data_IF_604465851404
#
_entry.id   IF_604465851404
#
_cell.length_a   1.000
_cell.length_b   1.000
_cell.length_c   1.000
_cell.angle_alpha   90.00
_cell.angle_beta   90.00
_cell.angle_gamma   90.00
#
_symmetry.space_group_name_H-M   'P 1'
#
loop_
_entity.id
_entity.type
_entity.pdbx_description
1 polymer ?
#
# COMPACT_ATOMS: atom_id res chain seq x y z
N UNK A 1 21.58 6.92 -27.25
CA UNK A 1 21.13 5.25 -26.64
C UNK A 1 20.16 5.98 -25.75
N UNK A 2 19.11 4.87 -25.78
CA UNK A 2 17.65 5.24 -24.37
C UNK A 2 18.31 5.26 -23.44
N UNK A 3 17.95 5.85 -22.61
CA UNK A 3 17.82 6.29 -21.18
C UNK A 3 17.86 4.20 -20.34
N UNK A 4 18.45 4.16 -19.33
CA UNK A 4 18.63 2.69 -19.05
C UNK A 4 17.50 2.16 -18.19
N UNK A 5 17.22 2.34 -16.99
CA UNK A 5 15.62 1.96 -16.63
C UNK A 5 14.76 2.79 -16.86
N UNK A 6 13.25 2.80 -17.24
CA UNK A 6 12.59 3.64 -16.43
C UNK A 6 11.33 3.39 -15.65
N UNK A 7 10.83 3.70 -14.11
CA UNK A 7 10.03 2.94 -13.42
C UNK A 7 9.04 4.05 -13.55
N UNK A 8 8.00 3.47 -13.94
CA UNK A 8 6.75 4.04 -14.08
C UNK A 8 5.29 4.02 -12.93
N UNK A 9 5.32 5.25 -12.23
CA UNK A 9 5.01 4.94 -10.47
C UNK A 9 6.06 5.68 -9.92
N UNK A 10 5.42 6.38 -8.95
CA UNK A 10 6.61 7.61 -8.03
C UNK A 10 6.41 6.88 -6.48
N UNK A 11 5.11 5.80 -6.17
CA UNK A 11 4.54 5.17 -5.49
C UNK A 11 5.60 4.34 -4.57
N UNK A 12 5.45 3.68 -2.92
CA UNK A 12 5.71 3.20 -2.59
C UNK A 12 6.47 1.84 -3.35
N UNK A 13 6.39 1.17 -4.57
CA UNK A 13 6.61 0.04 -4.82
C UNK A 13 7.83 0.76 -5.65
N UNK A 14 7.62 1.44 -6.39
CA UNK A 14 8.87 2.44 -6.98
C UNK A 14 9.72 3.15 -5.87
N UNK A 15 9.52 3.52 -4.90
CA UNK A 15 10.57 3.75 -4.53
C UNK A 15 11.24 2.50 -3.17
N UNK A 16 10.65 1.52 -3.05
CA UNK A 16 11.42 0.45 -2.73
C UNK A 16 12.01 -0.55 -3.04
N UNK A 17 11.69 -0.55 -5.02
CA UNK A 17 12.98 -0.56 -5.70
C UNK A 17 14.11 0.00 -5.93
N UNK A 18 14.14 1.68 -5.94
CA UNK A 18 14.98 2.28 -6.28
C UNK A 18 16.00 1.89 -4.94
N UNK A 19 15.75 2.11 -3.56
CA UNK A 19 16.18 1.62 -2.62
C UNK A 19 17.12 0.86 -2.68
N UNK A 20 16.81 -0.75 -2.99
CA UNK A 20 17.16 -1.68 -3.26
C UNK A 20 18.16 -2.08 -4.44
N UNK A 21 18.01 -1.33 -5.67
CA UNK A 21 18.65 -0.68 -6.71
C UNK A 21 19.62 -0.37 -5.89
N UNK A 22 20.15 0.95 -5.38
CA UNK A 22 21.20 2.02 -4.95
C UNK A 22 21.60 0.92 -3.83
N UNK A 23 21.34 -0.23 -2.54
CA UNK A 23 21.75 -0.68 -1.79
C UNK A 23 22.78 -2.01 -2.71
N UNK A 24 22.39 -2.14 -4.23
CA UNK A 24 23.29 -2.75 -4.68
C UNK A 24 24.04 -2.16 -5.87
N UNK A 25 24.23 -1.08 -5.49
CA UNK A 25 25.51 -0.25 -6.41
C UNK A 25 24.88 -0.24 -8.00
N UNK A 26 23.83 -0.11 -8.42
CA UNK A 26 23.56 0.46 -9.56
C UNK A 26 23.32 1.73 -9.73
N UNK A 27 23.72 2.41 -10.59
CA UNK A 27 23.80 3.40 -11.17
C UNK A 27 22.78 4.12 -11.51
N UNK A 28 22.28 5.38 -10.24
CA UNK A 28 20.88 6.03 -10.41
C UNK A 28 20.77 6.93 -11.00
N UNK A 29 21.82 7.32 -12.19
CA UNK A 29 22.16 8.38 -13.11
C UNK A 29 21.29 7.91 -13.91
N UNK A 30 21.53 6.63 -14.72
CA UNK A 30 20.51 6.06 -15.54
C UNK A 30 19.48 5.56 -15.35
N UNK A 31 18.57 5.55 -14.17
CA UNK A 31 17.52 5.43 -13.78
C UNK A 31 16.78 6.61 -14.33
N UNK A 32 15.22 6.68 -14.67
CA UNK A 32 14.09 7.58 -14.68
C UNK A 32 13.00 7.24 -14.06
N UNK A 33 12.20 8.09 -13.12
CA UNK A 33 11.22 7.82 -12.84
C UNK A 33 10.06 8.74 -13.03
N UNK A 34 9.08 8.03 -13.67
CA UNK A 34 7.90 9.49 -14.04
C UNK A 34 6.40 8.73 -13.28
N UNK A 35 6.34 9.55 -12.30
CA UNK A 35 4.95 9.97 -11.23
C UNK A 35 4.67 11.23 -10.48
N UNK A 36 3.64 11.45 -11.40
CA UNK A 36 3.18 13.18 -10.30
C UNK A 36 3.56 13.20 -9.02
N UNK A 37 3.61 12.60 -8.55
CA UNK A 37 3.61 12.51 -6.91
C UNK A 37 5.19 12.65 -6.59
N UNK A 38 5.98 12.83 -5.11
CA UNK A 38 6.92 12.62 -4.81
C UNK A 38 7.18 11.03 -4.02
N UNK A 39 8.46 11.25 -3.94
CA UNK A 39 9.11 9.55 -4.38
C UNK A 39 8.68 8.95 -3.32
N UNK A 40 7.66 7.49 -3.22
CA UNK A 40 7.44 6.88 -2.28
C UNK A 40 5.96 7.46 -1.45
N UNK A 41 5.61 7.93 -1.86
CA UNK A 41 4.25 9.06 -1.51
C UNK A 41 3.23 7.93 -2.19
N UNK A 42 2.75 8.43 -2.90
CA UNK A 42 1.72 7.13 -3.90
C UNK A 42 0.26 7.53 -3.70
N UNK A 43 -0.86 6.44 -4.16
CA UNK A 43 -1.63 6.88 -3.36
C UNK A 43 -1.99 6.43 -2.09
N UNK A 44 -1.50 5.03 -1.70
CA UNK A 44 -1.54 4.21 -0.78
C UNK A 44 -0.78 4.94 0.75
N UNK A 45 0.21 5.90 0.72
CA UNK A 45 0.61 6.20 1.74
C UNK A 45 0.63 8.18 1.49
N UNK A 46 0.94 8.59 1.00
CA UNK A 46 0.35 9.63 0.34
C UNK A 46 -0.94 10.97 0.69
N UNK A 47 -2.02 9.93 1.55
CA UNK A 47 -3.11 10.52 1.72
C UNK A 47 -2.53 11.39 2.79
N UNK A 48 -3.36 12.81 2.58
CA UNK A 48 -3.54 14.22 3.78
C UNK A 48 -3.83 13.62 4.61
N UNK A 49 -5.16 12.83 5.23
CA UNK A 49 -6.10 12.72 6.09
C UNK A 49 -4.93 11.86 7.15
N UNK A 50 -4.95 12.59 8.09
CA UNK A 50 -4.29 12.32 9.57
C UNK A 50 -4.66 10.69 9.69
N UNK A 51 -6.13 10.67 10.06
CA UNK A 51 -6.77 9.50 10.54
C UNK A 51 -6.64 8.49 9.82
N UNK A 52 -6.13 8.17 8.50
CA UNK A 52 -5.93 6.73 7.80
C UNK A 52 -4.59 6.03 8.38
N UNK A 53 -5.29 5.22 8.40
CA UNK A 53 -4.01 4.23 9.43
C UNK A 53 -3.16 2.70 8.38
N UNK A 54 -2.28 2.28 8.68
CA UNK A 54 -2.05 1.38 8.19
C UNK A 54 -2.90 0.27 8.73
N UNK A 55 -3.18 -1.23 7.43
CA UNK A 55 -3.84 -2.33 7.98
C UNK A 55 -3.23 -3.09 8.29
N UNK A 56 -1.90 -2.83 8.33
CA UNK A 56 -0.82 -3.76 9.13
C UNK A 56 -0.23 -3.30 10.52
N UNK A 57 0.28 -4.46 11.11
CA UNK A 57 1.48 -3.62 12.22
C UNK A 57 2.75 -3.43 12.02
N UNK A 58 2.86 -1.86 12.00
CA UNK A 58 4.74 -1.74 11.74
C UNK A 58 5.57 -3.01 11.83
N UNK A 59 5.54 -3.58 12.79
CA UNK A 59 6.64 -4.80 12.86
C UNK A 59 6.76 -5.76 11.34
N UNK A 60 5.25 -5.97 10.30
CA UNK A 60 5.25 -6.40 9.27
C UNK A 60 5.46 -5.41 8.02
N UNK A 61 5.50 -4.18 8.01
CA UNK A 61 5.85 -3.12 7.41
C UNK A 61 7.43 -2.63 6.83
N UNK A 62 7.76 -4.03 5.93
CA UNK A 62 9.10 -4.50 5.95
C UNK A 62 9.89 -3.76 4.53
N UNK A 63 10.75 -2.90 4.76
CA UNK A 63 11.46 -2.60 3.56
C UNK A 63 12.78 -3.13 3.29
N UNK A 64 13.64 -3.81 4.45
CA UNK A 64 14.50 -4.22 4.75
C UNK A 64 14.12 -5.88 5.05
N UNK A 65 14.84 -6.85 4.04
CA UNK A 65 14.58 -8.17 4.48
C UNK A 65 15.18 -8.18 5.97
N UNK A 66 16.41 -8.22 5.74
CA UNK A 66 17.38 -8.24 6.67
C UNK A 66 17.10 -7.52 7.82
N UNK A 67 16.65 -6.59 8.29
CA UNK A 67 16.13 -5.41 9.53
C UNK A 67 14.50 -5.42 8.97
N UNK A 68 14.02 -6.74 9.84
CA UNK A 68 12.36 -6.66 9.43
C UNK A 68 11.85 -5.49 10.29
N UNK A 69 12.59 -5.27 11.67
CA UNK A 69 12.11 -4.10 12.82
C UNK A 69 12.45 -2.66 12.30
N UNK A 70 12.83 -2.38 11.01
CA UNK A 70 13.39 -1.19 11.09
C UNK A 70 12.45 0.01 10.54
N UNK A 71 11.32 -0.12 10.37
CA UNK A 71 10.37 0.72 10.26
C UNK A 71 9.76 0.79 11.57
N UNK A 72 9.54 -0.37 12.45
CA UNK A 72 8.91 0.18 14.15
C UNK A 72 9.84 0.41 15.03
N UNK A 73 11.29 0.54 14.41
CA UNK A 73 12.28 1.45 15.68
C UNK A 73 12.34 2.76 14.89
N UNK A 74 12.27 3.46 14.16
CA UNK A 74 12.02 4.54 13.10
C UNK A 74 11.10 5.14 13.88
N UNK A 75 9.89 4.81 13.79
CA UNK A 75 9.32 5.08 14.15
C UNK A 75 8.61 5.22 15.50
N UNK A 76 9.25 4.49 16.67
CA UNK A 76 9.28 4.58 18.07
C UNK A 76 10.06 6.01 18.40
N UNK A 77 11.11 6.63 17.11
CA UNK A 77 12.28 7.34 17.21
C UNK A 77 11.24 8.72 17.17
N UNK A 78 10.81 8.26 15.95
CA UNK A 78 9.91 9.54 15.01
C UNK A 78 9.17 10.12 15.40
N UNK A 79 7.86 9.37 15.44
CA UNK A 79 6.80 10.05 15.96
C UNK A 79 6.30 9.99 17.30
N UNK A 80 6.23 11.24 17.90
CA UNK A 80 5.42 11.35 19.24
C UNK A 80 4.15 11.86 19.17
N UNK A 81 3.86 11.14 19.78
CA UNK A 81 1.97 11.59 20.42
C UNK A 81 1.07 10.90 20.30
N UNK A 82 1.50 9.95 19.18
CA UNK A 82 0.20 9.06 18.17
C UNK A 82 0.03 8.07 19.40
N UNK A 83 -0.84 8.39 20.48
CA UNK A 83 -1.60 7.25 21.61
C UNK A 83 -2.36 6.13 21.03
N UNK A 84 -3.02 6.51 19.59
CA UNK A 84 -3.73 5.28 19.09
C UNK A 84 -2.85 4.69 18.11
N UNK A 85 -2.24 5.05 18.01
CA UNK A 85 -0.77 3.85 17.13
C UNK A 85 -0.83 2.26 18.12
N UNK A 86 -0.24 2.38 19.70
CA UNK A 86 -0.30 1.58 20.28
C UNK A 86 -1.35 0.72 20.36
N UNK A 87 -1.42 -0.66 20.42
CA UNK A 87 -2.75 -1.40 20.86
C UNK A 87 -2.02 -3.18 21.51
N UNK A 88 -3.38 -3.56 21.88
CA UNK A 88 -2.61 -4.92 22.52
C UNK A 88 -2.48 -5.96 21.40
N UNK A 89 -2.20 -5.81 20.28
CA UNK A 89 -2.02 -6.70 19.41
C UNK A 89 -0.85 -6.09 18.11
N UNK A 90 -0.64 -4.82 18.26
CA UNK A 90 0.91 -4.59 17.74
C UNK A 90 0.22 -2.69 18.02
N UNK A 91 1.86 -2.23 17.02
CA UNK A 91 1.69 -0.77 16.66
C UNK A 91 0.94 -0.22 15.23
N UNK A 92 0.05 0.25 14.88
CA UNK A 92 -0.42 0.51 13.77
C UNK A 92 -0.46 2.21 13.65
N UNK A 93 0.72 2.81 12.96
CA UNK A 93 1.05 3.94 12.78
C UNK A 93 0.03 4.66 11.43
N UNK A 94 -0.09 5.96 11.34
CA UNK A 94 -0.39 6.43 10.07
C UNK A 94 0.03 6.46 8.65
N UNK A 95 -0.75 6.24 7.64
CA UNK A 95 -0.20 5.76 6.83
C UNK A 95 1.00 6.97 5.93
N UNK A 96 0.66 8.25 6.38
CA UNK A 96 1.68 9.18 6.53
C UNK A 96 2.77 9.33 6.57
N UNK A 97 2.98 8.64 8.06
CA UNK A 97 4.09 8.59 9.07
C UNK A 97 4.81 7.27 8.01
N UNK A 98 4.31 5.95 7.46
CA UNK A 98 5.20 5.43 6.62
C UNK A 98 5.48 5.76 5.56
N UNK A 99 4.62 6.77 5.12
CA UNK A 99 5.24 8.12 3.85
C UNK A 99 6.97 8.83 4.09
N UNK A 100 6.72 9.34 5.57
CA UNK A 100 7.76 9.85 5.98
C UNK A 100 8.63 9.22 6.24
N UNK A 101 8.74 7.94 6.67
CA UNK A 101 9.75 7.19 6.62
C UNK A 101 10.61 6.34 5.38
N UNK A 102 9.95 6.33 4.34
CA UNK A 102 10.27 6.48 3.16
C UNK A 102 10.90 7.32 2.31
N UNK A 103 10.49 8.82 2.89
CA UNK A 103 11.26 9.84 2.06
C UNK A 103 12.79 10.18 3.03
N UNK A 104 12.81 9.29 4.40
CA UNK A 104 13.61 9.84 5.21
C UNK A 104 14.44 8.62 4.68
N UNK A 105 14.43 7.27 4.55
CA UNK A 105 15.18 6.78 3.52
C UNK A 105 15.81 6.96 2.42
N UNK A 106 15.24 7.42 1.56
CA UNK A 106 15.56 8.24 0.02
C UNK A 106 16.17 9.07 0.35
N UNK A 107 16.24 10.00 1.31
CA UNK A 107 17.00 11.55 1.72
C UNK A 107 18.46 10.78 2.25
N UNK A 108 18.72 9.97 3.05
CA UNK A 108 19.51 9.19 3.87
C UNK A 108 20.61 8.53 2.55
N UNK A 109 20.36 8.38 1.49
CA UNK A 109 21.36 8.03 0.42
C UNK A 109 21.18 9.02 -0.59
N UNK A 110 22.05 9.76 -1.13
CA UNK A 110 22.68 10.93 -1.58
C UNK A 110 23.02 10.17 -2.98
N UNK A 111 22.79 9.26 -3.32
CA UNK A 111 23.08 8.48 -4.87
C UNK A 111 21.64 8.85 -5.76
N UNK A 112 20.41 8.29 -4.54
CA UNK A 112 18.95 8.71 -5.23
C UNK A 112 19.02 10.04 -6.00
N UNK A 113 19.82 11.13 -5.38
CA UNK A 113 19.91 12.52 -6.28
C UNK A 113 20.24 12.68 -7.48
N UNK A 114 20.94 11.76 -7.93
CA UNK A 114 21.43 11.46 -9.53
C UNK A 114 20.08 11.04 -10.49
N UNK A 115 18.89 10.40 -9.84
CA UNK A 115 18.03 9.83 -10.85
C UNK A 115 17.38 10.85 -11.37
N UNK A 116 16.64 10.64 -12.46
CA UNK A 116 15.73 11.64 -13.01
C UNK A 116 14.66 11.26 -12.80
N UNK A 117 13.82 12.34 -12.18
CA UNK A 117 12.23 12.52 -12.17
C UNK A 117 11.09 13.07 -12.60
N UNK A 118 10.73 12.74 -13.34
CA UNK A 118 9.73 13.32 -14.28
C UNK A 118 8.32 13.29 -13.55
N UNK A 119 8.16 14.38 -13.02
CA UNK A 119 6.88 14.80 -12.43
C UNK A 119 5.37 14.83 -13.74
N UNK A 120 5.08 14.10 -13.76
CA UNK A 120 4.14 13.40 -15.22
C UNK A 120 3.71 12.23 -14.89
N UNK A 121 2.50 11.90 -16.05
CA UNK A 121 2.00 10.61 -16.38
C UNK A 121 1.92 10.28 -17.21
N UNK A 122 2.70 8.39 -17.50
CA UNK A 122 2.61 8.04 -18.89
C UNK A 122 1.57 8.10 -19.21
N UNK A 123 0.91 8.04 -20.06
CA UNK A 123 -0.49 8.03 -20.96
C UNK A 123 -0.17 6.46 -22.04
N UNK A 124 1.10 6.60 -22.40
CA UNK A 124 1.07 5.69 -23.91
C UNK A 124 2.32 4.71 -24.00
N UNK A 125 2.79 3.43 -23.82
CA UNK A 125 4.05 2.80 -24.04
C UNK A 125 3.68 2.18 -25.05
N UNK A 126 4.96 2.45 -26.04
CA UNK A 126 4.94 1.62 -27.12
C UNK A 126 6.33 1.63 -27.21
N UNK A 127 6.56 0.37 -28.09
CA UNK A 127 7.92 -0.85 -28.35
C UNK A 127 8.60 0.19 -29.41
N UNK A 128 9.82 0.61 -29.49
CA UNK A 128 10.79 1.40 -30.48
C UNK A 128 12.15 0.89 -30.64
N UNK A 129 12.84 0.16 -31.82
CA UNK A 129 14.05 -0.26 -31.45
C UNK A 129 13.83 -1.66 -30.54
N UNK A 130 15.12 -1.57 -30.02
CA UNK A 130 15.47 -2.60 -28.69
C UNK A 130 15.24 -1.68 -27.55
N UNK A 131 13.99 -0.80 -27.32
CA UNK A 131 13.97 -0.40 -26.41
C UNK A 131 12.11 0.27 -25.99
N UNK A 132 11.75 1.25 -25.63
CA UNK A 132 10.65 1.68 -25.08
C UNK A 132 10.43 3.08 -25.54
N UNK A 133 9.38 3.24 -26.21
CA UNK A 133 8.86 5.26 -26.08
C UNK A 133 7.73 5.37 -25.24
N UNK A 134 7.57 6.31 -24.60
CA UNK A 134 6.17 6.54 -23.31
C UNK A 134 6.16 8.02 -23.80
N UNK A 135 5.09 8.44 -24.04
CA UNK A 135 4.09 9.68 -23.86
C UNK A 135 3.49 10.05 -22.79
N UNK A 136 3.99 11.09 -22.75
CA UNK A 136 3.27 11.54 -21.29
C UNK A 136 2.11 12.73 -21.15
N UNK A 137 1.15 12.55 -19.92
CA UNK A 137 0.22 13.01 -20.06
C UNK A 137 0.39 14.72 -20.19
N UNK A 138 1.83 15.59 -20.26
CA UNK A 138 1.59 16.90 -21.18
C UNK A 138 2.14 16.82 -22.76
N UNK A 139 2.07 15.58 -22.94
CA UNK A 139 2.68 15.98 -24.64
C UNK A 139 3.77 15.43 -24.93
N UNK A 140 4.94 15.14 -24.04
CA UNK A 140 6.21 14.93 -24.43
C UNK A 140 6.37 13.58 -24.34
N UNK A 141 7.82 13.08 -24.73
CA UNK A 141 8.36 11.78 -24.84
C UNK A 141 9.40 11.43 -24.46
N UNK A 142 9.95 10.58 -23.98
CA UNK A 142 11.13 9.99 -23.36
C UNK A 142 11.22 8.14 -23.45
N UNK A 143 12.46 8.03 -23.90
CA UNK A 143 12.52 6.59 -24.19
C UNK A 143 13.55 5.98 -22.91
N UNK A 144 13.02 4.35 -23.12
CA UNK A 144 14.17 3.66 -21.98
C UNK A 144 14.66 2.56 -22.60
N UNK A 145 15.28 1.94 -22.59
CA UNK A 145 16.01 0.44 -22.55
C UNK A 145 14.91 -0.78 -21.99
N UNK A 146 14.71 -0.53 -20.94
CA UNK A 146 14.23 -0.96 -20.10
C UNK A 146 12.73 -0.24 -18.81
N UNK A 147 11.71 -0.86 -18.93
CA UNK A 147 10.47 -0.51 -17.91
C UNK A 147 10.21 -1.55 -17.50
N UNK A 148 10.05 -0.50 -16.01
CA UNK A 148 9.21 -1.25 -14.63
C UNK A 148 7.93 -0.26 -14.30
N UNK A 149 6.90 -1.12 -14.34
CA UNK A 149 5.61 -0.92 -13.81
C UNK A 149 5.05 -0.68 -12.67
N UNK A 150 5.20 0.01 -11.72
CA UNK A 150 4.65 0.16 -10.52
C UNK A 150 3.63 1.38 -10.46
N UNK A 151 2.40 1.34 -11.02
CA UNK A 151 1.38 1.89 -11.36
C UNK A 151 0.89 1.76 -10.22
N UNK A 152 0.86 0.87 -9.22
CA UNK A 152 0.24 0.84 -7.93
C UNK A 152 -1.59 0.10 -8.49
N UNK A 153 -2.58 0.59 -7.56
CA UNK A 153 -3.71 0.61 -7.97
C UNK A 153 -4.56 1.67 -8.70
N UNK A 154 -5.19 1.05 -9.55
CA UNK A 154 -6.33 2.03 -9.88
C UNK A 154 -6.99 2.43 -9.33
N UNK A 155 -7.72 3.95 -9.72
CA UNK A 155 -8.94 4.56 -9.22
C UNK A 155 -10.04 3.43 -8.98
N UNK A 156 -10.69 3.55 -7.75
CA UNK A 156 -12.17 3.33 -7.59
C UNK A 156 -12.75 2.99 -8.93
N UNK A 157 -13.78 1.66 -8.87
CA UNK A 157 -14.93 1.97 -10.31
C UNK A 157 -16.14 1.84 -9.17
N UNK A 158 -17.12 2.20 -10.04
CA UNK A 158 -18.38 2.78 -9.56
C UNK A 158 -18.70 1.10 -9.35
N UNK A 159 -19.77 0.70 -8.25
CA UNK A 159 -19.96 -0.80 -8.52
C UNK A 159 -21.25 -0.72 -8.65
N UNK A 160 -21.83 0.07 -9.10
CA UNK A 160 -23.42 0.13 -9.63
C UNK A 160 -23.67 -0.21 -11.02
N UNK A 161 -24.22 -0.77 -11.96
CA UNK A 161 -24.92 -0.26 -13.26
C UNK A 161 -24.55 0.75 -13.43
N UNK A 162 -25.87 1.57 -12.88
CA UNK A 162 -26.55 2.91 -13.26
C UNK A 162 -25.42 3.65 -12.97
N UNK A 163 -25.26 4.85 -14.03
CA UNK A 163 -24.02 6.00 -13.67
C UNK A 163 -25.07 7.12 -12.48
N UNK A 164 -24.12 7.60 -11.35
CA UNK A 164 -24.78 8.73 -10.48
C UNK A 164 -23.25 9.62 -10.93
N UNK A 165 -24.71 10.78 -11.41
CA UNK A 165 -23.75 12.08 -11.57
C UNK A 165 -22.61 12.34 -10.16
N UNK A 166 -21.84 12.79 -10.96
CA UNK A 166 -20.79 13.38 -10.13
C UNK A 166 -21.81 14.69 -8.97
N UNK A 167 -21.37 14.62 -7.86
CA UNK A 167 -22.15 15.86 -6.93
C UNK A 167 -21.34 15.96 -5.99
N UNK A 168 -21.28 17.34 -5.29
CA UNK A 168 -20.40 17.39 -4.35
C UNK A 168 -20.59 16.19 -3.18
N UNK A 169 -21.80 15.48 -3.01
CA UNK A 169 -21.55 14.81 -1.74
C UNK A 169 -22.00 13.77 -2.08
N UNK A 170 -21.60 13.03 -3.13
CA UNK A 170 -20.47 12.10 -3.75
C UNK A 170 -19.67 12.03 -3.83
N UNK A 171 -18.59 11.16 -2.70
CA UNK A 171 -17.25 10.93 -2.16
C UNK A 171 -16.96 9.89 -3.29
N UNK A 172 -16.27 9.47 -4.20
CA UNK A 172 -15.57 8.08 -5.09
C UNK A 172 -14.26 8.20 -4.29
N UNK A 173 -13.61 8.59 -4.14
CA UNK A 173 -12.01 8.38 -3.76
C UNK A 173 -12.14 9.05 -2.47
N UNK A 174 -11.96 8.19 -1.23
CA UNK A 174 -11.89 8.57 0.06
C UNK A 174 -10.42 9.02 0.22
N UNK A 175 -9.33 8.88 -0.35
CA UNK A 175 -8.33 8.94 -0.27
C UNK A 175 -7.69 10.20 -0.43
N UNK A 176 -8.70 10.73 -1.32
CA UNK A 176 -7.72 12.46 -1.69
C UNK A 176 -9.26 13.22 -1.17
N UNK A 177 -8.62 14.54 -1.13
CA UNK A 177 -9.79 15.70 -1.17
C UNK A 177 -9.66 16.13 0.48
N UNK A 178 -10.73 17.27 0.28
CA UNK A 178 -10.97 17.45 2.12
C UNK A 178 -12.49 17.23 2.30
N UNK A 179 -12.75 15.93 1.62
CA UNK A 179 -14.10 15.52 1.77
C UNK A 179 -14.56 15.71 3.39
N UNK A 180 -14.20 15.46 4.24
CA UNK A 180 -14.72 15.43 5.86
C UNK A 180 -14.82 16.52 6.38
N UNK A 181 -14.50 17.73 5.75
CA UNK A 181 -14.58 19.26 5.70
C UNK A 181 -15.83 19.94 5.21
N UNK A 182 -16.11 18.53 4.30
CA UNK A 182 -17.46 19.37 3.39
C UNK A 182 -18.49 18.38 3.87
N UNK A 183 -18.32 17.83 4.99
CA UNK A 183 -19.63 17.05 5.77
C UNK A 183 -20.24 17.71 6.95
N UNK A 184 -21.51 18.26 6.91
CA UNK A 184 -22.15 18.98 7.57
C UNK A 184 -22.04 17.44 9.11
N UNK A 185 -21.90 18.02 10.40
CA UNK A 185 -21.66 17.10 11.80
C UNK A 185 -22.90 16.89 11.82
N UNK A 186 -23.94 16.63 11.58
CA UNK A 186 -25.08 15.94 11.65
C UNK A 186 -25.72 15.38 10.39
N UNK A 187 -25.29 15.28 9.19
CA UNK A 187 -25.16 14.80 7.77
C UNK A 187 -25.95 12.96 7.73
N UNK A 188 -26.49 13.34 7.07
CA UNK A 188 -26.82 11.61 7.16
C UNK A 188 -26.18 10.58 6.18
N UNK A 189 -25.42 9.86 6.20
CA UNK A 189 -24.29 9.55 5.25
C UNK A 189 -24.36 8.20 4.79
N UNK A 190 -24.30 7.87 3.67
CA UNK A 190 -24.07 6.22 3.56
C UNK A 190 -22.64 5.34 3.25
N UNK A 191 -21.78 5.16 3.66
CA UNK A 191 -20.51 4.39 3.21
C UNK A 191 -20.87 3.02 2.39
N UNK A 192 -20.77 2.95 1.42
CA UNK A 192 -20.70 1.87 0.08
C UNK A 192 -19.17 0.65 0.26
N UNK A 193 -19.23 -0.33 0.84
CA UNK A 193 -18.37 -1.36 1.29
C UNK A 193 -18.36 -1.85 3.06
N UNK A 194 -17.56 -2.78 3.41
CA UNK A 194 -17.11 -2.58 4.64
C UNK A 194 -16.30 -3.27 5.18
N UNK A 195 -15.09 -2.77 3.97
CA UNK A 195 -13.48 -3.35 4.48
C UNK A 195 -13.04 -1.85 4.98
N UNK A 196 -11.85 -2.09 5.36
CA UNK A 196 -10.84 -1.08 6.22
C UNK A 196 -10.73 -0.11 5.63
N UNK A 197 -10.97 0.42 4.45
CA UNK A 197 -11.25 1.95 4.06
C UNK A 197 -12.63 2.71 4.22
N UNK A 198 -13.33 1.99 4.65
CA UNK A 198 -14.66 2.39 4.89
C UNK A 198 -14.22 2.68 6.52
N UNK A 199 -14.01 1.66 7.16
CA UNK A 199 -13.83 1.64 8.44
C UNK A 199 -12.66 3.18 8.64
N UNK A 200 -11.65 3.58 8.03
CA UNK A 200 -10.95 4.34 7.87
C UNK A 200 -11.74 6.15 7.86
N UNK A 201 -13.08 5.94 6.72
CA UNK A 201 -13.86 7.07 6.50
C UNK A 201 -14.64 7.11 8.24
N UNK A 202 -15.22 6.45 8.76
CA UNK A 202 -15.84 6.31 9.58
C UNK A 202 -15.03 6.89 11.32
N UNK A 203 -13.59 6.68 11.23
CA UNK A 203 -12.96 7.15 12.03
C UNK A 203 -12.48 8.09 12.06
N UNK A 204 -12.58 8.94 10.53
CA UNK A 204 -12.33 10.34 10.29
C UNK A 204 -13.73 10.91 10.88
N UNK A 205 -14.76 10.73 10.07
CA UNK A 205 -15.80 11.06 10.79
C UNK A 205 -16.02 11.00 12.39
N UNK A 206 -15.71 10.30 12.81
CA UNK A 206 -15.75 10.11 14.64
C UNK A 206 -14.73 11.08 15.27
N UNK A 207 -13.74 11.36 14.68
CA UNK A 207 -12.80 12.76 14.86
C UNK A 207 -13.40 13.91 15.09
N UNK A 208 -13.93 13.76 13.92
CA UNK A 208 -14.65 15.59 13.22
C UNK A 208 -15.75 15.42 14.60
N UNK A 209 -16.07 14.71 14.79
CA UNK A 209 -17.47 14.65 16.39
C UNK A 209 -18.54 14.99 15.37
N UNK A 210 -18.63 13.85 14.18
CA UNK A 210 -19.66 13.62 13.24
C UNK A 210 -20.83 13.07 14.54
N UNK A 211 -22.38 13.68 14.27
CA UNK A 211 -23.50 12.70 15.04
C UNK A 211 -24.22 12.27 14.17
N UNK A 212 -24.65 12.64 13.04
CA UNK A 212 -25.12 12.60 12.06
C UNK A 212 -25.35 10.75 11.57
N UNK A 213 -26.43 10.03 11.38
CA UNK A 213 -26.40 8.66 11.34
C UNK A 213 -25.62 8.48 10.05
N UNK A 214 -24.99 7.19 10.00
CA UNK A 214 -23.82 6.62 9.65
C UNK A 214 -24.51 5.47 9.41
N UNK A 215 -24.97 5.00 8.05
CA UNK A 215 -25.08 3.54 7.47
C UNK A 215 -23.85 3.21 6.65
N UNK A 216 -24.01 1.82 6.81
CA UNK A 216 -22.90 1.00 6.19
C UNK A 216 -23.41 -0.27 5.34
N UNK A 217 -23.31 -0.10 4.05
CA UNK A 217 -23.98 -1.24 3.29
C UNK A 217 -23.02 -2.03 2.22
N UNK A 218 -22.62 -3.46 2.49
CA UNK A 218 -22.01 -4.45 2.18
C UNK A 218 -22.88 -5.34 1.28
N UNK A 219 -22.78 -6.16 0.83
CA UNK A 219 -23.15 -7.65 -0.03
C UNK A 219 -23.80 -8.61 1.21
N UNK A 220 -22.36 -9.00 2.18
CA UNK A 220 -22.93 -9.66 3.48
C UNK A 220 -23.29 -9.01 4.60
N UNK A 221 -23.12 -7.37 4.74
CA UNK A 221 -23.41 -6.55 5.89
C UNK A 221 -22.17 -6.70 7.15
N UNK A 222 -21.19 -7.42 7.10
CA UNK A 222 -20.24 -7.68 8.16
C UNK A 222 -19.30 -7.09 7.98
N UNK A 223 -18.24 -6.04 8.79
CA UNK A 223 -17.51 -5.86 9.16
C UNK A 223 -16.31 -6.65 8.84
N UNK A 224 -15.05 -6.32 8.87
CA UNK A 224 -13.63 -7.10 9.12
C UNK A 224 -13.79 -7.73 10.63
N UNK A 225 -13.09 -8.44 10.86
CA UNK A 225 -12.98 -9.03 12.03
C UNK A 225 -11.88 -8.37 12.33
N UNK A 226 -11.86 -7.93 13.86
CA UNK A 226 -10.53 -7.62 14.79
C UNK A 226 -9.46 -8.36 14.93
N UNK A 227 -8.46 -7.78 14.69
CA UNK A 227 -7.23 -8.20 14.38
C UNK A 227 -6.57 -9.01 15.64
N UNK A 228 -5.94 -10.26 15.58
CA UNK A 228 -6.05 -11.44 17.06
C UNK A 228 -4.75 -10.99 17.00
N UNK A 229 -4.27 -11.09 18.26
CA UNK A 229 -2.80 -10.72 19.13
C UNK A 229 -1.85 -11.69 18.36
N UNK A 230 -0.72 -11.09 17.78
CA UNK A 230 0.36 -12.41 17.51
C UNK A 230 1.06 -13.14 18.23
N UNK A 231 1.15 -14.27 17.65
CA UNK A 231 1.86 -15.36 18.76
C UNK A 231 2.97 -15.78 17.61
N UNK A 232 4.15 -15.99 17.81
CA UNK A 232 5.29 -16.51 17.38
C UNK A 232 4.56 -17.64 16.71
N UNK A 233 4.39 -17.92 15.16
CA UNK A 233 4.46 -18.96 14.69
C UNK A 233 5.60 -19.76 15.02
N UNK A 234 5.25 -21.00 15.54
CA UNK A 234 6.03 -22.46 15.22
C UNK A 234 6.34 -22.35 13.75
N UNK A 235 7.98 -22.29 13.80
CA UNK A 235 8.54 -22.54 12.56
C UNK A 235 7.70 -24.14 12.00
N UNK A 236 6.70 -23.54 10.61
CA UNK A 236 6.09 -24.63 9.80
C UNK A 236 7.04 -25.30 9.14
N UNK A 237 7.20 -26.49 9.25
CA UNK A 237 7.34 -27.00 8.02
C UNK A 237 7.41 -26.63 6.62
N UNK A 238 7.37 -26.52 6.25
CA UNK A 238 7.43 -26.15 4.60
C UNK A 238 7.24 -27.28 3.89
N UNK A 239 6.44 -27.93 3.06
CA UNK A 239 7.03 -28.97 2.03
C UNK A 239 8.49 -28.62 1.39
N UNK A 240 9.22 -29.76 0.68
CA UNK A 240 10.23 -29.74 0.09
C UNK A 240 10.60 -28.92 -1.40
N UNK A 241 9.37 -29.89 -1.88
CA UNK A 241 9.09 -29.63 -3.72
C UNK A 241 7.59 -28.97 -3.28
N UNK A 242 7.56 -27.94 -3.73
CA UNK A 242 6.05 -27.04 -4.04
C UNK A 242 5.68 -26.56 -5.34
N UNK A 243 5.13 -27.13 -5.76
CA UNK A 243 4.55 -26.20 -7.06
C UNK A 243 3.61 -25.78 -6.33
N UNK A 244 3.12 -24.43 -7.62
CA UNK A 244 2.15 -23.66 -6.76
C UNK A 244 0.98 -24.64 -6.19
N UNK A 245 0.71 -25.27 -6.88
CA UNK A 245 -0.57 -26.09 -6.07
C UNK A 245 -0.54 -26.74 -5.19
N UNK A 246 0.67 -27.37 -4.98
CA UNK A 246 0.94 -27.95 -3.71
C UNK A 246 1.02 -26.84 -2.47
N UNK A 247 1.95 -25.30 -2.55
CA UNK A 247 1.77 -24.49 -2.14
C UNK A 247 0.55 -24.11 -1.84
N UNK A 248 -0.38 -23.99 -2.56
CA UNK A 248 -1.65 -23.36 -2.23
C UNK A 248 -2.83 -24.49 -1.27
N UNK A 249 -2.39 -26.19 -1.49
CA UNK A 249 -2.53 -27.24 -1.00
C UNK A 249 -2.62 -26.84 0.67
N UNK A 250 -1.02 -26.78 1.16
CA UNK A 250 -0.16 -26.71 1.75
C UNK A 250 -0.84 -25.43 2.87
N UNK A 251 -1.00 -24.48 2.40
CA UNK A 251 -1.89 -23.00 3.00
C UNK A 251 -3.43 -23.56 3.51
N UNK A 252 -4.05 -23.94 2.41
CA UNK A 252 -5.27 -24.57 2.95
C UNK A 252 -5.13 -25.54 3.97
N UNK A 253 -4.49 -26.91 3.94
CA UNK A 253 -4.54 -27.24 5.03
C UNK A 253 -3.81 -26.90 6.48
N UNK A 254 -3.30 -25.92 6.46
CA UNK A 254 -2.88 -25.11 7.61
C UNK A 254 -3.76 -24.15 8.15
N UNK A 255 -4.59 -23.66 7.31
CA UNK A 255 -5.77 -23.04 8.09
C UNK A 255 -7.04 -24.15 8.02
N UNK A 256 -7.00 -25.15 7.69
CA UNK A 256 -8.30 -25.96 7.67
C UNK A 256 -9.95 -25.42 7.66
N UNK A 257 -10.81 -25.96 7.96
CA UNK A 257 -12.05 -26.43 7.82
C UNK A 257 -12.41 -24.76 9.48
N UNK A 258 -11.58 -24.35 9.55
CA UNK A 258 -11.99 -23.13 10.71
C UNK A 258 -12.58 -21.97 9.88
N UNK A 259 -13.67 -21.36 10.38
CA UNK A 259 -14.24 -19.84 9.76
C UNK A 259 -13.44 -19.26 9.66
N UNK A 260 -13.37 -18.15 8.62
CA UNK A 260 -12.21 -17.03 8.60
C UNK A 260 -12.49 -15.81 9.67
N UNK A 261 -13.66 -15.86 10.10
CA UNK A 261 -14.50 -14.94 11.39
C UNK A 261 -13.44 -15.21 12.72
N UNK A 262 -13.04 -16.98 13.05
CA UNK A 262 -12.45 -17.10 13.61
C UNK A 262 -11.07 -16.81 14.01
N UNK A 263 -10.94 -16.22 15.18
CA UNK A 263 -9.43 -15.88 15.92
C UNK A 263 -8.29 -17.16 15.59
N UNK A 264 -8.66 -18.07 15.88
CA UNK A 264 -7.82 -19.24 15.61
C UNK A 264 -7.24 -19.26 13.85
N UNK A 265 -8.29 -19.19 12.56
CA UNK A 265 -8.14 -18.99 11.21
C UNK A 265 -7.31 -17.99 11.19
N UNK A 266 -7.23 -16.79 11.87
CA UNK A 266 -6.26 -15.40 12.02
C UNK A 266 -4.99 -15.99 12.32
N UNK A 267 -4.45 -16.36 13.43
CA UNK A 267 -3.62 -16.85 13.74
C UNK A 267 -2.37 -17.84 12.99
N UNK A 268 -3.22 -18.95 12.59
CA UNK A 268 -2.79 -19.91 11.21
C UNK A 268 -2.46 -19.09 9.96
N UNK A 269 -3.00 -18.17 9.93
CA UNK A 269 -2.95 -17.50 8.25
C UNK A 269 -1.81 -16.56 8.74
N UNK A 270 -1.46 -16.12 9.96
CA UNK A 270 -0.27 -15.32 10.22
C UNK A 270 0.78 -16.26 10.33
N UNK A 271 0.86 -17.41 10.59
CA UNK A 271 2.08 -18.15 10.77
C UNK A 271 2.42 -18.07 9.63
N UNK A 272 1.53 -18.26 8.13
CA UNK A 272 1.93 -18.21 7.01
C UNK A 272 2.63 -17.27 6.18
N UNK A 273 2.26 -16.30 6.57
CA UNK A 273 2.76 -14.50 6.72
C UNK A 273 3.70 -15.28 6.40
N UNK A 274 4.81 -14.89 7.25
CA UNK A 274 6.29 -14.89 7.59
C UNK A 274 6.84 -15.76 6.49
N UNK A 275 6.56 -16.54 6.29
CA UNK A 275 6.88 -17.25 5.92
C UNK A 275 6.71 -17.34 3.95
N UNK A 276 6.12 -16.44 3.29
CA UNK A 276 5.61 -16.82 2.10
C UNK A 276 6.59 -16.22 0.85
N UNK A 277 7.11 -14.97 1.39
CA UNK A 277 7.95 -14.57 0.32
C UNK A 277 9.16 -15.54 0.28
N UNK A 278 9.82 -16.06 1.40
CA UNK A 278 10.84 -17.34 1.02
C UNK A 278 10.01 -18.43 0.24
N UNK A 279 9.08 -18.41 0.69
CA UNK A 279 8.45 -19.85 0.07
C UNK A 279 8.15 -19.92 -1.79
N UNK A 280 7.47 -18.36 -1.69
CA UNK A 280 7.27 -17.92 -3.15
C UNK A 280 8.92 -17.75 -4.26
N UNK A 281 10.02 -17.83 -3.60
CA UNK A 281 11.37 -17.96 -4.09
C UNK A 281 11.48 -19.34 -4.33
N UNK A 282 10.56 -20.30 -4.01
CA UNK A 282 11.25 -21.81 -4.69
C UNK A 282 10.30 -22.37 -5.42
N UNK A 283 9.07 -21.30 -5.61
CA UNK A 283 8.02 -22.06 -6.82
C UNK A 283 8.87 -21.92 -7.97
N UNK A 284 8.34 -22.92 -8.78
CA UNK A 284 9.42 -23.63 -9.74
C UNK A 284 8.56 -22.24 -10.97
#
# INVERSE_FOLDING_TARGET
MPSGLCIIGSGYSAAALLLHLEARGAPMHDVTVIGPQALGAGQAFGCVNEDFRLNVRAELMQVWPDDPGHFANWAATNIAGDREADTDVGAFYRRRDFASYIASEIRARPALASLRHIKASAVNITAFGDGWDIELNDGSTTDASRIVLATGNPPPVWPFREQVADTPSLVRVPWRGDWPENIDSDARIVVIGSGLTALDAIHTLHHRQHHGRINLVAPDGMLPPVQTGWRDANALEWPQDVRASGFLKFMRDTVGDIPWEDTEWQRRFESLRYHISAAWQRLD
#
